data_IF_170785571744
#
_entry.id   IF_170785571744
#
_cell.length_a   1.000
_cell.length_b   1.000
_cell.length_c   1.000
_cell.angle_alpha   90.00
_cell.angle_beta   90.00
_cell.angle_gamma   90.00
#
_symmetry.space_group_name_H-M   'P 1'
#
loop_
_entity.id
_entity.type
_entity.pdbx_description
1 polymer ?
#
# COMPACT_ATOMS: atom_id res chain seq x y z
N UNK A 1 0.86 -16.91 -14.54
CA UNK A 1 1.40 -16.32 -14.19
C UNK A 1 1.01 -15.60 -14.13
N UNK A 2 0.50 -15.15 -14.09
CA UNK A 2 -0.14 -13.95 -13.67
C UNK A 2 0.26 -13.33 -12.96
N UNK A 3 1.34 -13.81 -12.22
CA UNK A 3 1.84 -12.64 -10.95
C UNK A 3 2.10 -11.58 -11.05
N UNK A 4 2.87 -11.25 -12.15
CA UNK A 4 3.20 -9.89 -12.54
C UNK A 4 1.95 -9.04 -13.04
N UNK A 5 0.73 -9.40 -13.21
CA UNK A 5 0.38 -8.57 -12.95
C UNK A 5 -0.10 -7.57 -11.86
N UNK A 6 0.03 -8.50 -11.04
CA UNK A 6 -0.31 -7.87 -9.57
C UNK A 6 0.46 -6.26 -9.62
N UNK A 7 1.53 -6.46 -10.00
CA UNK A 7 1.89 -4.99 -10.19
C UNK A 7 1.60 -4.15 -10.82
N UNK A 8 1.50 -4.07 -11.89
CA UNK A 8 0.26 -3.33 -12.81
C UNK A 8 -1.08 -2.95 -11.89
N UNK A 9 -1.07 -2.93 -10.69
CA UNK A 9 -2.06 -2.10 -10.11
C UNK A 9 -2.59 -0.74 -10.92
N UNK A 10 -3.32 -0.79 -11.81
CA UNK A 10 -4.00 0.78 -11.55
C UNK A 10 -4.61 0.74 -10.93
N UNK A 11 -5.42 2.02 -9.97
CA UNK A 11 -5.72 3.12 -9.45
C UNK A 11 -7.02 1.90 -9.09
N UNK A 12 -7.80 1.31 -10.07
CA UNK A 12 -8.98 0.92 -9.42
C UNK A 12 -8.99 -0.27 -8.70
N UNK A 13 -7.69 -1.14 -8.68
CA UNK A 13 -7.68 -2.37 -8.45
C UNK A 13 -7.05 -2.10 -7.03
N UNK A 14 -7.66 -2.51 -6.19
CA UNK A 14 -7.16 -2.83 -4.76
C UNK A 14 -5.70 -3.35 -4.92
N UNK A 15 -5.41 -3.67 -3.78
CA UNK A 15 -3.93 -4.38 -3.09
C UNK A 15 -4.20 -5.70 -2.95
N UNK A 16 -4.95 -6.28 -4.05
CA UNK A 16 -5.42 -7.90 -3.43
C UNK A 16 -4.21 -8.78 -4.09
N UNK A 17 -3.73 -8.13 -4.94
CA UNK A 17 -2.63 -8.99 -5.26
C UNK A 17 -1.93 -9.48 -4.55
N UNK A 18 -1.15 -8.19 -4.18
CA UNK A 18 -0.22 -7.76 -2.62
C UNK A 18 -0.70 -8.76 -1.27
N UNK A 19 -2.02 -8.88 -1.02
CA UNK A 19 -2.45 -9.45 -0.30
C UNK A 19 -2.53 -11.33 -0.50
N UNK A 20 -2.21 -11.82 -2.04
CA UNK A 20 -2.11 -12.69 -1.99
C UNK A 20 -0.78 -13.36 -1.73
N UNK A 21 0.18 -12.24 -2.50
CA UNK A 21 1.33 -12.71 -2.22
C UNK A 21 2.06 -12.70 -0.52
N UNK A 22 1.76 -12.52 -0.01
CA UNK A 22 2.46 -12.29 1.66
C UNK A 22 1.23 -12.58 3.03
N UNK A 23 1.53 -13.34 3.82
CA UNK A 23 0.37 -13.23 4.99
C UNK A 23 0.65 -12.15 5.08
N UNK A 24 -0.28 -11.99 6.05
CA UNK A 24 -1.04 -10.88 7.06
C UNK A 24 0.71 -10.28 7.66
N UNK A 25 1.03 -11.57 8.36
CA UNK A 25 2.22 -11.00 9.16
C UNK A 25 3.43 -10.54 8.22
N UNK A 26 3.11 -10.88 7.51
CA UNK A 26 4.50 -10.15 6.65
C UNK A 26 4.59 -8.83 6.31
N UNK A 27 3.07 -8.68 5.98
CA UNK A 27 2.70 -7.31 5.22
C UNK A 27 2.59 -6.25 6.97
N UNK A 28 2.78 -7.31 7.60
CA UNK A 28 2.82 -5.77 9.01
C UNK A 28 4.14 -5.71 9.36
N UNK A 29 4.74 -6.85 9.05
CA UNK A 29 6.69 -6.45 9.30
C UNK A 29 6.88 -6.10 8.55
N UNK A 30 6.68 -5.57 6.87
CA UNK A 30 6.75 -4.92 6.23
C UNK A 30 6.50 -3.40 6.67
N UNK A 31 5.21 -3.37 6.33
CA UNK A 31 5.16 -1.97 7.17
C UNK A 31 5.33 -1.14 7.99
N UNK A 32 6.01 -1.84 8.96
CA UNK A 32 7.06 -1.44 10.04
C UNK A 32 8.25 -0.30 9.87
N UNK A 33 8.33 -0.60 8.56
CA UNK A 33 9.88 -0.47 7.69
C UNK A 33 9.22 1.19 7.28
N UNK A 34 8.17 1.48 7.27
CA UNK A 34 7.90 2.77 6.77
C UNK A 34 7.67 3.96 8.05
N UNK A 35 7.61 5.37 6.75
CA UNK A 35 7.01 6.27 8.23
C UNK A 35 5.93 5.77 8.30
N UNK A 36 5.35 6.82 9.70
CA UNK A 36 3.91 6.28 10.16
C UNK A 36 3.23 6.74 9.32
N UNK A 37 3.46 7.98 8.89
CA UNK A 37 2.63 8.61 7.78
C UNK A 37 2.00 7.83 6.89
N UNK A 38 2.97 6.97 6.02
CA UNK A 38 2.92 6.24 4.54
C UNK A 38 1.76 4.74 5.26
N UNK A 39 2.34 4.33 6.46
CA UNK A 39 1.65 3.41 7.44
C UNK A 39 -0.05 3.57 7.20
N UNK A 40 -0.23 4.92 7.58
CA UNK A 40 -1.30 5.21 8.63
C UNK A 40 -2.51 5.11 6.97
N UNK A 41 -2.00 5.81 5.62
CA UNK A 41 -2.98 5.99 4.34
C UNK A 41 -2.68 4.81 3.69
N UNK A 42 -1.70 3.64 3.81
CA UNK A 42 -1.78 2.55 3.54
C UNK A 42 -2.48 1.67 4.23
N UNK A 43 -2.94 1.88 5.55
CA UNK A 43 -3.73 1.09 6.21
C UNK A 43 -5.19 1.24 5.59
N UNK A 44 -5.19 2.52 5.97
CA UNK A 44 -6.80 3.01 5.72
C UNK A 44 -7.19 2.91 4.42
N UNK A 45 -6.51 2.61 3.29
CA UNK A 45 -6.57 2.59 1.78
C UNK A 45 -6.85 0.79 1.30
N UNK A 46 -5.87 -0.09 1.89
CA UNK A 46 -6.12 -1.41 1.66
C UNK A 46 -6.93 -1.88 2.52
N UNK A 47 -6.34 -1.99 3.90
CA UNK A 47 -6.70 -2.65 4.96
C UNK A 47 -8.20 -1.88 4.96
N UNK A 48 -8.64 -1.16 4.79
CA UNK A 48 -9.96 -0.53 5.60
C UNK A 48 -10.91 0.30 4.42
N UNK A 49 -10.39 -0.85 2.95
CA UNK A 49 -10.82 0.05 2.05
C UNK A 49 -11.85 0.83 1.85
N UNK A 50 -10.78 1.90 1.83
CA UNK A 50 -11.39 3.49 1.98
C UNK A 50 -10.58 4.20 0.54
N UNK A 51 -11.86 4.98 -0.13
CA UNK A 51 -11.08 5.32 -0.96
C UNK A 51 -9.71 6.58 -0.95
N UNK A 52 -9.27 6.74 -1.82
CA UNK A 52 -7.88 7.89 -1.53
C UNK A 52 -8.83 9.26 -1.14
N UNK A 53 -9.89 9.58 -1.97
CA UNK A 53 -10.56 11.14 -1.26
C UNK A 53 -11.11 10.60 0.37
N UNK A 54 -11.31 9.36 0.71
CA UNK A 54 -12.49 8.86 2.01
C UNK A 54 -11.12 9.51 2.96
N UNK A 55 -9.84 8.63 2.80
CA UNK A 55 -8.69 9.00 3.20
C UNK A 55 -8.31 10.00 3.77
N UNK A 56 -8.22 11.37 2.69
CA UNK A 56 -7.62 12.66 2.43
C UNK A 56 -8.66 13.38 3.68
N UNK A 57 -10.38 12.81 3.41
CA UNK A 57 -11.26 13.50 4.06
C UNK A 57 -10.76 13.48 5.45
N UNK A 58 -10.67 11.96 6.37
CA UNK A 58 -10.50 11.68 7.42
C UNK A 58 -9.15 12.44 7.74
N UNK A 59 -8.54 12.55 7.13
CA UNK A 59 -6.67 12.71 7.94
C UNK A 59 -6.77 14.14 7.66
N UNK A 60 -8.18 15.03 6.94
CA UNK A 60 -7.89 16.24 6.92
C UNK A 60 -6.33 16.64 6.04
N UNK A 61 -6.18 16.49 4.46
CA UNK A 61 -4.67 16.25 3.94
C UNK A 61 -5.21 16.46 2.84
N UNK A 62 -4.34 17.34 1.62
CA UNK A 62 -5.05 16.89 0.31
C UNK A 62 -5.21 15.68 -0.48
N UNK A 63 -6.06 15.69 -1.24
CA UNK A 63 -6.20 14.42 -1.68
C UNK A 63 -4.99 13.90 -2.61
N UNK A 64 -4.08 14.78 -3.42
CA UNK A 64 -2.12 14.43 -3.85
C UNK A 64 -1.85 14.12 -2.98
N UNK A 65 -1.65 14.45 -1.90
CA UNK A 65 -1.02 13.65 -0.21
C UNK A 65 -1.00 12.84 -0.25
N UNK A 66 -2.50 12.63 0.10
CA UNK A 66 -2.97 10.78 0.14
C UNK A 66 -2.17 10.14 -1.13
N UNK A 67 -2.57 10.15 -2.17
CA UNK A 67 -2.02 9.81 -3.37
C UNK A 67 -0.37 9.74 -3.38
N UNK A 68 0.55 10.76 -3.25
CA UNK A 68 1.72 10.49 -3.05
C UNK A 68 2.39 10.03 -2.07
N UNK A 69 1.73 9.70 -0.89
CA UNK A 69 2.08 8.44 0.45
C UNK A 69 1.99 7.50 0.28
N UNK A 70 0.60 6.98 -0.74
CA UNK A 70 0.82 5.69 -1.36
C UNK A 70 1.23 5.29 -2.00
N UNK A 71 1.79 6.41 -3.13
CA UNK A 71 2.70 5.54 -3.70
C UNK A 71 4.11 5.10 -3.54
N UNK A 72 4.55 6.44 -2.44
CA UNK A 72 5.99 5.93 -1.84
C UNK A 72 5.58 4.85 -0.94
N UNK A 73 4.85 4.62 -0.42
CA UNK A 73 4.36 3.28 0.18
C UNK A 73 4.63 2.22 -0.40
N UNK A 74 3.78 1.98 -1.52
CA UNK A 74 4.34 1.22 -2.30
C UNK A 74 5.49 1.06 -3.08
N UNK A 75 5.97 1.85 -3.52
CA UNK A 75 7.29 1.59 -3.87
C UNK A 75 8.45 0.76 -2.70
N UNK A 76 7.87 1.46 -1.61
CA UNK A 76 8.88 0.83 -0.14
C UNK A 76 8.73 -0.52 0.04
N UNK A 77 7.99 -0.93 -0.25
CA UNK A 77 6.81 -2.12 0.20
C UNK A 77 7.59 -3.23 -1.19
N UNK A 78 7.63 -2.43 -2.20
CA UNK A 78 8.09 -3.29 -3.08
C UNK A 78 9.37 -3.65 -3.16
N UNK A 79 10.52 -2.49 -2.88
CA UNK A 79 11.69 -2.66 -2.58
C UNK A 79 11.90 -3.56 -1.27
N UNK A 80 11.51 -3.76 -0.31
CA UNK A 80 11.25 -4.95 0.94
C UNK A 80 11.02 -5.93 0.63
N UNK A 81 9.62 -6.09 -0.20
CA UNK A 81 9.83 -7.47 -0.48
C UNK A 81 10.86 -7.87 -1.50
N UNK A 82 11.26 -7.21 -2.66
CA UNK A 82 12.32 -7.85 -3.19
C UNK A 82 13.78 -8.53 -2.64
N UNK A 83 13.73 -7.79 -1.33
CA UNK A 83 14.85 -8.16 -0.46
C UNK A 83 14.56 -9.59 0.09
N UNK A 84 13.29 -9.53 0.01
CA UNK A 84 12.82 -10.57 0.90
C UNK A 84 12.96 -12.02 0.45
N UNK A 85 12.48 -11.81 -1.27
CA UNK A 85 12.72 -12.81 -2.02
C UNK A 85 14.00 -13.37 -2.11
N UNK A 86 14.96 -13.04 -2.07
CA UNK A 86 16.32 -13.26 -2.56
C UNK A 86 17.06 -14.37 -1.57
#
# INVERSE_FOLDING_TARGET
MPSQVVFQVNENEPVTSLHRLMSERRIRESLSHLPEEQITVIAKVYMENKSHQMVADELDIPLGTVKSRVRLALNKLKVILQDQNV
#
